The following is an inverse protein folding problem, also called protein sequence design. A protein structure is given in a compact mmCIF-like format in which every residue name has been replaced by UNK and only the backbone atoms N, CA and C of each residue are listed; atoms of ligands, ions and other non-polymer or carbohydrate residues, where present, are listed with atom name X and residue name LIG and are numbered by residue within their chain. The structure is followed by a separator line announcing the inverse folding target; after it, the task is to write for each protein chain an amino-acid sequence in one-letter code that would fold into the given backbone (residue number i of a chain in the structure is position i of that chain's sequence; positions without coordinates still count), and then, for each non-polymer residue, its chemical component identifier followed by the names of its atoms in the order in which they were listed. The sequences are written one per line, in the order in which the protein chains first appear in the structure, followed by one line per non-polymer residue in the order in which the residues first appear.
data_IF_781109836735
#
_entry.id   IF_781109836735
#
_cell.length_a   1.000
_cell.length_b   1.000
_cell.length_c   1.000
_cell.angle_alpha   90.00
_cell.angle_beta   90.00
_cell.angle_gamma   90.00
#
_symmetry.space_group_name_H-M   'P 1'
#
loop_
_entity.id
_entity.type
_entity.pdbx_description
1 polymer ?
#
# COMPACT_ATOMS: atom_id res chain seq x y z
N UNK A 1 7.38 -64.65 -74.87
CA UNK A 1 6.72 -65.15 -74.25
C UNK A 1 6.43 -64.75 -73.01
N UNK A 2 4.34 -64.19 -72.50
CA UNK A 2 3.79 -63.14 -72.16
C UNK A 2 4.81 -63.50 -70.79
N UNK A 3 4.38 -62.49 -69.68
CA UNK A 3 4.21 -62.28 -68.39
C UNK A 3 4.32 -61.54 -67.67
N UNK A 4 2.87 -60.30 -67.53
CA UNK A 4 3.16 -59.40 -66.76
C UNK A 4 2.80 -59.81 -65.18
N UNK A 5 3.20 -58.89 -64.35
CA UNK A 5 2.41 -58.90 -63.00
C UNK A 5 2.58 -56.99 -62.28
N UNK A 6 1.63 -57.20 -61.78
CA UNK A 6 1.13 -55.52 -61.32
C UNK A 6 1.73 -54.89 -60.63
N UNK A 7 1.75 -53.25 -60.40
CA UNK A 7 1.82 -52.61 -59.27
C UNK A 7 1.08 -52.98 -58.10
N UNK A 8 1.66 -52.78 -56.71
CA UNK A 8 1.12 -52.41 -55.94
C UNK A 8 1.48 -51.76 -54.51
N UNK A 9 1.04 -50.54 -54.85
CA UNK A 9 2.12 -49.16 -53.65
C UNK A 9 1.42 -49.45 -52.46
N UNK A 10 1.53 -49.70 -51.28
CA UNK A 10 0.76 -49.92 -49.75
C UNK A 10 2.12 -49.26 -48.71
N UNK A 11 1.61 -48.09 -48.35
CA UNK A 11 1.65 -47.58 -46.79
C UNK A 11 2.68 -47.89 -46.28
N UNK A 12 3.12 -46.38 -46.11
CA UNK A 12 4.46 -46.26 -45.18
C UNK A 12 4.24 -45.09 -44.13
N UNK A 13 2.61 -44.74 -44.48
CA UNK A 13 2.17 -43.96 -43.16
C UNK A 13 1.31 -44.02 -42.31
N UNK A 14 1.07 -44.89 -41.51
CA UNK A 14 0.86 -45.84 -40.66
C UNK A 14 1.08 -45.07 -38.96
N UNK A 15 2.59 -45.14 -39.35
CA UNK A 15 3.54 -45.11 -38.48
C UNK A 15 3.20 -43.33 -37.21
N UNK A 16 3.47 -42.47 -37.99
CA UNK A 16 3.94 -41.10 -37.36
C UNK A 16 2.75 -40.81 -37.05
N UNK A 17 1.31 -41.13 -37.42
CA UNK A 17 -0.40 -40.56 -37.55
C UNK A 17 -0.32 -41.40 -35.88
N UNK A 18 -0.30 -42.67 -35.89
CA UNK A 18 -0.29 -43.45 -34.51
C UNK A 18 0.54 -42.83 -33.50
N UNK A 19 1.79 -42.32 -33.43
CA UNK A 19 2.87 -41.81 -32.31
C UNK A 19 2.41 -40.43 -32.25
N UNK A 20 1.91 -39.76 -33.08
CA UNK A 20 1.59 -38.40 -32.49
C UNK A 20 0.16 -38.18 -31.89
N UNK A 21 -0.87 -39.77 -32.04
CA UNK A 21 -1.95 -39.36 -31.60
C UNK A 21 -2.01 -40.27 -30.09
N UNK A 22 -0.64 -41.27 -29.87
CA UNK A 22 -0.92 -41.65 -28.63
C UNK A 22 0.17 -40.82 -27.59
N UNK A 23 1.18 -40.04 -28.12
CA UNK A 23 1.47 -38.90 -27.00
C UNK A 23 0.84 -37.78 -27.00
N UNK A 24 -0.24 -37.38 -27.53
CA UNK A 24 -1.30 -35.92 -27.40
C UNK A 24 -2.31 -36.98 -25.95
N UNK A 25 -2.78 -38.02 -26.35
CA UNK A 25 -3.40 -38.67 -25.52
C UNK A 25 -2.69 -39.13 -23.86
N UNK A 26 -1.50 -39.38 -24.21
CA UNK A 26 -0.70 -39.62 -22.82
C UNK A 26 -0.64 -38.33 -22.03
N UNK A 27 -0.19 -37.02 -22.76
CA UNK A 27 0.08 -36.09 -22.48
C UNK A 27 -1.33 -35.00 -22.04
N UNK A 28 -2.76 -35.51 -22.66
CA UNK A 28 -4.16 -35.73 -21.55
C UNK A 28 -4.15 -36.14 -20.66
N UNK A 29 -3.36 -37.11 -20.18
CA UNK A 29 -3.51 -37.92 -19.28
C UNK A 29 -3.15 -37.47 -18.30
N UNK A 30 -1.71 -37.14 -18.24
CA UNK A 30 -0.54 -36.77 -17.42
C UNK A 30 -0.96 -35.21 -16.78
N UNK A 31 -1.59 -34.28 -17.54
CA UNK A 31 -2.28 -33.20 -17.39
C UNK A 31 -3.32 -33.34 -16.25
N UNK A 32 -4.49 -34.31 -16.92
CA UNK A 32 -5.19 -34.58 -16.01
C UNK A 32 -4.98 -34.83 -14.41
N UNK A 33 -4.10 -36.16 -14.50
CA UNK A 33 -3.87 -36.83 -13.49
C UNK A 33 -2.93 -35.95 -12.17
N UNK A 34 -2.39 -34.80 -13.01
CA UNK A 34 -1.87 -33.72 -12.15
C UNK A 34 -2.74 -32.36 -11.63
N UNK A 35 -3.31 -32.40 -12.68
CA UNK A 35 -4.89 -31.49 -11.88
C UNK A 35 -5.38 -32.01 -11.17
N UNK A 36 -5.61 -33.38 -10.89
CA UNK A 36 -7.09 -33.89 -9.76
C UNK A 36 -5.64 -33.95 -8.25
N UNK A 37 -4.49 -34.31 -8.88
CA UNK A 37 -3.41 -33.63 -7.46
C UNK A 37 -3.49 -33.30 -6.68
N UNK A 38 -3.54 -31.58 -7.45
CA UNK A 38 -3.50 -30.51 -7.24
C UNK A 38 -4.93 -30.15 -6.19
N UNK A 39 -5.71 -30.85 -6.65
CA UNK A 39 -7.10 -30.22 -5.43
C UNK A 39 -7.25 -31.23 -4.51
N UNK A 40 -6.84 -32.24 -4.32
CA UNK A 40 -6.83 -33.14 -3.20
C UNK A 40 -5.66 -32.36 -2.11
N UNK A 41 -4.35 -31.72 -2.77
CA UNK A 41 -3.37 -31.14 -1.62
C UNK A 41 -4.00 -29.70 -1.28
N UNK A 42 -4.93 -29.41 -2.32
CA UNK A 42 -5.21 -27.65 -1.48
C UNK A 42 -6.49 -28.09 -0.55
N UNK A 43 -7.78 -28.91 -0.69
CA UNK A 43 -8.38 -29.56 0.63
C UNK A 43 -8.26 -30.14 1.55
N UNK A 44 -6.76 -30.65 1.37
CA UNK A 44 -5.76 -31.07 2.36
C UNK A 44 -5.01 -29.60 3.63
N UNK A 45 -4.65 -28.62 2.65
CA UNK A 45 -4.10 -27.48 3.06
C UNK A 45 -5.30 -26.54 4.29
N UNK A 46 -6.44 -26.42 3.64
CA UNK A 46 -8.06 -25.63 3.75
C UNK A 46 -8.44 -26.70 5.15
N UNK A 47 -8.04 -28.08 5.19
CA UNK A 47 -8.26 -28.50 6.65
C UNK A 47 -7.40 -28.21 7.70
N UNK A 48 -6.04 -28.27 6.84
CA UNK A 48 -4.97 -27.49 8.60
C UNK A 48 -5.18 -26.28 8.75
N UNK A 49 -5.62 -25.21 7.51
CA UNK A 49 -5.64 -24.05 8.69
C UNK A 49 -6.58 -23.93 8.93
N UNK A 50 -7.90 -24.68 9.18
CA UNK A 50 -9.19 -24.37 9.67
C UNK A 50 -9.28 -24.83 10.98
N UNK A 51 -8.32 -25.70 11.25
CA UNK A 51 -7.95 -26.64 12.24
C UNK A 51 -7.03 -25.76 13.39
N UNK A 52 -5.85 -25.05 12.75
CA UNK A 52 -5.19 -24.61 13.64
C UNK A 52 -5.61 -23.04 13.72
N UNK A 53 -6.61 -22.39 13.37
CA UNK A 53 -7.02 -21.04 13.28
C UNK A 53 -8.03 -21.22 14.31
N UNK A 54 -9.03 -22.55 14.67
CA UNK A 54 -9.85 -22.92 15.79
C UNK A 54 -9.16 -22.92 17.13
N UNK A 55 -7.63 -23.72 17.21
CA UNK A 55 -6.93 -23.82 18.36
C UNK A 55 -6.55 -22.45 18.48
N UNK A 56 -5.96 -21.59 17.67
CA UNK A 56 -5.08 -20.11 17.58
C UNK A 56 -6.25 -19.37 18.40
N UNK A 57 -7.52 -19.10 18.11
CA UNK A 57 -8.91 -18.27 18.66
C UNK A 57 -9.14 -19.25 20.04
N UNK A 58 -9.00 -20.50 20.30
CA UNK A 58 -8.98 -20.98 21.69
C UNK A 58 -8.29 -20.39 22.44
N UNK A 59 -6.99 -20.28 22.31
CA UNK A 59 -5.76 -20.05 23.15
C UNK A 59 -5.74 -18.39 23.12
N UNK A 60 -6.55 -17.85 22.19
CA UNK A 60 -6.44 -15.90 22.97
C UNK A 60 -7.64 -15.68 23.71
N UNK A 61 -8.97 -16.65 23.53
CA UNK A 61 -10.09 -16.03 24.51
C UNK A 61 -9.21 -16.10 25.89
N UNK A 62 -8.40 -17.19 26.02
CA UNK A 62 -7.68 -17.42 27.56
C UNK A 62 -6.56 -16.97 27.79
N UNK A 63 -5.58 -16.11 26.82
CA UNK A 63 -5.46 -14.84 27.61
C UNK A 63 -5.80 -13.55 27.92
N UNK A 64 -7.29 -13.18 27.30
CA UNK A 64 -7.75 -12.29 27.60
C UNK A 64 -8.80 -12.09 28.89
N UNK A 65 -8.57 -13.40 29.62
CA UNK A 65 -8.81 -13.49 30.97
C UNK A 65 -7.64 -12.76 32.36
N UNK A 66 -6.49 -13.20 32.22
CA UNK A 66 -5.42 -12.67 33.06
C UNK A 66 -4.78 -11.36 33.35
N UNK A 67 -5.33 -10.78 32.77
CA UNK A 67 -4.95 -8.90 32.88
C UNK A 67 -6.03 -7.95 32.98
N UNK A 68 -6.43 -8.58 34.44
CA UNK A 68 -7.03 -7.59 34.91
C UNK A 68 -7.01 -7.61 36.71
N UNK A 69 -5.97 -6.83 37.17
CA UNK A 69 -6.00 -7.31 38.58
C UNK A 69 -5.22 -6.08 38.93
N UNK A 70 -6.47 -4.58 39.02
CA UNK A 70 -5.78 -3.52 40.37
C UNK A 70 -4.45 -3.44 40.66
N UNK A 71 -4.09 -2.57 40.81
CA UNK A 71 -2.88 -1.61 41.63
C UNK A 71 -3.66 -0.47 41.72
N UNK A 72 -3.64 0.02 43.43
CA UNK A 72 -4.38 1.58 43.86
C UNK A 72 -2.74 2.42 44.34
N UNK A 73 -3.04 3.31 43.36
CA UNK A 73 -2.42 4.57 44.17
C UNK A 73 -2.38 4.95 45.94
N UNK A 74 -1.51 5.05 46.37
CA UNK A 74 -1.20 6.02 47.40
C UNK A 74 0.01 6.53 47.52
N UNK A 75 -0.07 8.07 47.66
CA UNK A 75 0.82 8.66 48.66
C UNK A 75 1.10 8.47 49.88
N UNK A 76 2.03 9.70 50.24
CA UNK A 76 2.32 10.34 51.66
C UNK A 76 3.61 9.96 52.16
N UNK A 77 4.43 10.97 52.40
CA UNK A 77 5.33 11.76 53.68
C UNK A 77 6.61 11.19 53.60
N UNK A 78 7.65 12.20 53.59
CA UNK A 78 8.71 12.16 54.16
C UNK A 78 9.14 11.88 55.86
N UNK A 79 9.95 11.12 56.20
CA UNK A 79 10.19 11.65 57.57
C UNK A 79 11.92 10.61 57.42
N UNK A 80 12.87 11.73 57.89
CA UNK A 80 14.22 11.84 58.16
C UNK A 80 14.42 10.92 59.88
N UNK A 81 15.62 9.95 60.20
CA UNK A 81 15.99 9.60 61.27
C UNK A 81 17.36 8.98 60.79
N UNK A 82 18.10 9.70 61.15
CA UNK A 82 19.48 8.96 61.89
C UNK A 82 19.28 8.39 62.65
N UNK A 83 20.42 6.60 62.63
CA UNK A 83 21.26 6.45 63.71
C UNK A 83 22.33 5.34 63.19
N UNK A 84 23.34 5.51 63.58
CA UNK A 84 24.82 4.94 63.29
C UNK A 84 24.72 3.48 63.70
N UNK A 85 25.06 2.66 63.37
CA UNK A 85 26.01 1.59 64.42
C UNK A 85 26.88 0.69 63.17
N UNK A 86 28.46 1.03 62.99
CA UNK A 86 29.37 0.21 62.90
C UNK A 86 29.48 -0.96 61.92
N UNK A 87 30.84 -1.35 61.40
CA UNK A 87 31.20 -1.78 60.29
C UNK A 87 31.91 -3.20 60.27
N UNK A 88 31.55 -4.04 59.24
CA UNK A 88 32.67 -5.10 58.83
C UNK A 88 31.58 -6.03 58.12
N UNK A 89 31.75 -6.17 56.79
CA UNK A 89 33.05 -6.33 55.23
C UNK A 89 32.78 -7.65 54.64
N UNK A 90 32.41 -7.16 53.70
CA UNK A 90 32.52 -8.31 52.45
C UNK A 90 31.78 -7.52 51.14
N UNK A 91 32.76 -7.17 50.64
CA UNK A 91 32.76 -6.26 49.08
C UNK A 91 31.79 -7.08 47.80
N UNK A 92 30.95 -6.26 47.72
CA UNK A 92 30.78 -6.50 46.14
C UNK A 92 29.51 -6.22 45.53
N UNK A 93 28.48 -4.98 45.71
CA UNK A 93 27.37 -4.64 44.52
C UNK A 93 27.80 -4.64 43.56
N UNK A 94 26.50 -5.58 43.05
CA UNK A 94 26.46 -5.79 41.54
C UNK A 94 26.85 -4.18 41.08
N UNK A 95 27.68 -4.60 40.01
CA UNK A 95 28.18 -3.67 39.06
C UNK A 95 26.83 -3.53 37.94
N UNK A 96 25.84 -2.78 37.88
CA UNK A 96 24.69 -1.99 37.06
C UNK A 96 24.93 -2.37 35.83
N UNK A 97 25.21 -2.79 34.83
CA UNK A 97 25.67 -2.58 33.63
C UNK A 97 24.91 -1.43 32.85
N UNK A 98 25.48 -0.12 33.04
CA UNK A 98 25.12 0.97 32.48
C UNK A 98 25.10 0.09 30.75
N UNK A 99 23.99 0.55 30.07
CA UNK A 99 24.17 0.31 28.56
C UNK A 99 25.10 1.26 27.94
N UNK A 100 26.22 1.38 27.84
CA UNK A 100 26.87 2.81 27.01
C UNK A 100 26.04 2.84 25.61
N UNK A 101 25.62 3.86 26.03
CA UNK A 101 25.07 4.65 24.46
C UNK A 101 25.79 4.67 23.22
N UNK A 102 25.20 3.29 22.26
CA UNK A 102 25.94 2.62 21.22
C UNK A 102 26.52 3.79 20.62
N UNK A 103 28.03 3.43 20.25
CA UNK A 103 29.15 4.68 19.38
C UNK A 103 28.36 5.06 18.28
N UNK A 104 27.56 6.32 18.27
CA UNK A 104 27.42 7.53 17.44
C UNK A 104 26.25 7.68 17.91
N UNK A 105 25.49 7.94 19.54
CA UNK A 105 24.21 8.10 20.20
C UNK A 105 24.73 9.07 20.89
N UNK A 106 26.27 9.74 20.32
CA UNK A 106 26.33 10.85 21.88
C UNK A 106 24.94 12.22 20.95
N UNK A 107 24.69 12.80 21.74
CA UNK A 107 23.82 14.46 21.49
C UNK A 107 25.17 14.89 20.66
N UNK A 108 24.66 15.99 19.58
CA UNK A 108 25.01 16.96 19.19
C UNK A 108 25.06 18.13 20.18
N UNK A 109 26.34 19.07 19.96
CA UNK A 109 26.25 20.16 20.64
C UNK A 109 25.10 20.95 20.74
N UNK A 110 24.48 21.58 22.00
CA UNK A 110 23.38 22.18 22.40
C UNK A 110 23.32 22.83 21.53
N UNK A 111 22.04 23.28 20.96
CA UNK A 111 21.63 23.93 19.41
C UNK A 111 21.58 23.27 18.11
N UNK A 112 22.52 22.09 17.86
CA UNK A 112 22.46 21.74 16.73
C UNK A 112 21.49 20.45 16.57
N UNK A 113 20.18 20.21 17.06
CA UNK A 113 19.25 18.87 16.95
C UNK A 113 17.58 19.62 16.37
N UNK A 114 17.46 19.27 14.83
CA UNK A 114 16.42 19.33 14.99
C UNK A 114 16.00 17.77 14.61
N UNK A 115 15.17 17.57 15.34
CA UNK A 115 14.48 15.77 15.35
C UNK A 115 13.80 15.20 13.86
N UNK A 116 13.21 16.22 13.08
CA UNK A 116 12.89 16.05 11.94
C UNK A 116 13.63 17.14 10.75
N UNK A 117 13.05 16.05 9.44
CA UNK A 117 13.74 17.32 8.17
C UNK A 117 12.20 17.34 7.44
N UNK A 118 12.24 18.17 6.54
CA UNK A 118 11.10 18.28 5.66
C UNK A 118 11.84 18.11 3.96
N UNK A 119 10.71 18.59 2.94
CA UNK A 119 10.66 18.67 1.59
C UNK A 119 11.29 20.30 1.16
N UNK A 120 11.28 21.29 2.15
CA UNK A 120 11.05 22.66 1.86
C UNK A 120 13.11 23.24 1.11
N UNK A 121 12.46 24.27 -0.21
CA UNK A 121 13.66 23.68 -0.72
C UNK A 121 14.56 25.65 0.24
N UNK A 122 15.64 25.44 0.08
CA UNK A 122 16.31 26.46 1.20
C UNK A 122 17.25 27.03 0.19
N UNK A 123 17.64 28.29 0.20
CA UNK A 123 19.01 28.65 -0.30
C UNK A 123 20.54 27.91 0.22
N UNK A 124 21.68 28.34 -0.30
CA UNK A 124 22.79 27.74 0.29
C UNK A 124 22.96 28.58 1.12
N UNK A 125 23.16 29.93 0.88
CA UNK A 125 23.52 30.89 2.38
C UNK A 125 22.34 31.81 2.61
N UNK A 126 22.38 32.65 3.73
CA UNK A 126 21.71 33.44 4.48
C UNK A 126 20.84 32.90 5.58
N UNK A 127 19.79 33.39 5.73
CA UNK A 127 19.04 33.10 7.03
C UNK A 127 17.50 31.90 6.05
N UNK A 128 18.31 30.54 6.91
CA UNK A 128 17.08 29.94 6.64
C UNK A 128 14.81 30.06 6.63
N UNK A 129 15.04 31.48 7.86
CA UNK A 129 13.74 31.47 8.24
C UNK A 129 12.57 32.53 7.08
N UNK A 130 13.82 32.93 6.50
CA UNK A 130 13.34 34.11 5.23
C UNK A 130 13.23 33.06 3.97
N UNK A 131 13.33 32.43 3.94
CA UNK A 131 13.33 31.17 2.88
C UNK A 131 12.09 30.49 2.38
N UNK A 132 10.75 30.49 3.49
CA UNK A 132 9.65 30.30 3.68
C UNK A 132 8.89 31.34 4.17
N UNK A 133 8.21 32.04 3.32
CA UNK A 133 7.63 33.18 3.70
C UNK A 133 6.25 32.65 3.98
N UNK A 134 5.92 31.64 3.25
CA UNK A 134 4.91 30.47 2.97
C UNK A 134 5.18 29.07 3.40
N UNK A 135 4.47 28.23 4.35
CA UNK A 135 5.04 27.13 4.67
C UNK A 135 3.91 26.09 4.25
N UNK A 136 4.08 25.50 2.89
CA UNK A 136 3.38 24.29 2.42
C UNK A 136 2.77 23.82 3.56
N UNK A 137 1.32 23.37 3.78
CA UNK A 137 0.84 22.42 4.89
C UNK A 137 0.47 21.11 4.81
N UNK A 138 0.44 20.96 3.06
CA UNK A 138 -0.07 19.53 2.56
C UNK A 138 0.63 19.10 1.64
N UNK A 139 1.37 17.19 1.31
CA UNK A 139 2.39 16.86 0.24
C UNK A 139 1.32 16.31 0.06
N UNK A 140 0.88 15.99 -1.82
CA UNK A 140 0.48 15.59 -2.49
C UNK A 140 1.46 14.86 -3.62
N UNK A 141 2.02 13.66 -3.62
CA UNK A 141 2.51 12.66 -4.15
C UNK A 141 1.80 11.96 -5.25
N UNK A 142 2.46 11.82 -6.21
CA UNK A 142 1.42 11.09 -7.92
C UNK A 142 2.49 10.42 -7.86
N UNK A 143 2.22 8.85 -8.22
CA UNK A 143 2.91 8.22 -9.12
C UNK A 143 2.94 8.44 -10.87
N UNK A 144 3.93 8.78 -11.55
CA UNK A 144 3.45 9.32 -12.73
C UNK A 144 4.68 8.65 -14.02
N UNK A 145 4.15 8.93 -14.92
CA UNK A 145 4.45 8.35 -16.32
C UNK A 145 4.29 9.55 -17.66
N UNK A 146 5.07 9.98 -18.00
CA UNK A 146 4.86 10.85 -18.86
C UNK A 146 3.40 10.96 -19.95
N UNK A 147 3.31 9.88 -20.73
CA UNK A 147 2.06 9.41 -21.28
C UNK A 147 0.89 9.69 -20.76
N UNK A 148 0.78 10.10 -19.07
CA UNK A 148 -0.29 10.44 -18.54
C UNK A 148 -0.29 12.25 -18.06
N UNK A 149 0.65 12.91 -18.68
CA UNK A 149 1.31 13.91 -17.93
C UNK A 149 0.17 15.18 -17.93
N UNK A 150 -0.66 14.91 -19.41
CA UNK A 150 -1.66 15.78 -19.52
C UNK A 150 -2.88 15.62 -18.41
N UNK A 151 -3.03 14.41 -17.70
CA UNK A 151 -3.87 14.56 -16.84
C UNK A 151 -3.88 14.58 -15.52
N UNK A 152 -2.01 14.77 -15.16
CA UNK A 152 -1.58 15.19 -14.35
C UNK A 152 -1.58 16.75 -14.05
N UNK A 153 -1.00 17.04 -14.97
CA UNK A 153 -1.11 18.66 -15.33
C UNK A 153 -3.09 18.96 -15.06
N UNK A 154 -3.79 18.59 -15.40
CA UNK A 154 -5.17 19.12 -14.86
C UNK A 154 -5.07 18.21 -13.36
N UNK A 155 -4.75 17.39 -12.42
CA UNK A 155 -4.41 17.07 -11.57
C UNK A 155 -4.16 18.01 -10.90
N UNK A 156 -2.82 18.92 -10.96
CA UNK A 156 -1.98 19.61 -9.79
C UNK A 156 -2.88 20.83 -9.94
N UNK A 157 -3.57 21.27 -10.92
CA UNK A 157 -4.38 22.64 -10.57
C UNK A 157 -5.34 22.97 -9.96
N UNK A 158 -5.72 21.33 -9.05
CA UNK A 158 -6.66 21.43 -7.96
C UNK A 158 -5.92 21.78 -7.01
N UNK A 159 -4.86 21.77 -6.82
CA UNK A 159 -3.92 21.62 -5.18
C UNK A 159 -3.57 23.81 -5.78
N UNK A 160 -3.74 23.87 -4.17
CA UNK A 160 -3.25 25.10 -3.66
C UNK A 160 -1.46 25.53 -3.77
N UNK A 161 -1.36 26.62 -3.53
CA UNK A 161 -0.08 26.65 -2.83
C UNK A 161 0.68 26.15 -1.45
N UNK A 162 -0.53 25.84 -0.70
CA UNK A 162 -0.57 25.44 0.49
C UNK A 162 -0.09 23.41 0.21
N UNK A 163 0.21 23.27 -0.73
CA UNK A 163 0.97 22.01 -1.22
C UNK A 163 2.09 21.65 -2.08
N UNK A 164 2.89 21.12 -1.21
CA UNK A 164 3.70 20.33 -1.82
C UNK A 164 3.55 19.90 -2.78
N UNK A 165 3.93 19.51 -4.30
CA UNK A 165 3.90 18.43 -5.25
C UNK A 165 5.23 17.77 -5.32
N UNK A 166 5.01 16.49 -5.73
CA UNK A 166 5.66 14.95 -5.60
C UNK A 166 5.43 14.53 -6.56
N UNK A 167 6.10 14.26 -7.10
CA UNK A 167 6.30 13.23 -8.16
C UNK A 167 7.19 11.88 -8.43
N UNK A 168 6.99 10.93 -8.20
CA UNK A 168 7.46 9.95 -8.50
C UNK A 168 7.64 9.03 -10.22
N UNK A 169 8.66 9.07 -11.02
CA UNK A 169 8.77 8.81 -12.32
C UNK A 169 8.96 7.75 -11.99
N UNK A 170 8.07 7.11 -12.46
CA UNK A 170 8.49 5.29 -12.55
C UNK A 170 9.03 5.04 -14.27
N UNK A 171 8.90 6.09 -15.34
CA UNK A 171 9.19 5.94 -16.76
C UNK A 171 11.22 6.59 -16.72
N UNK A 172 11.26 7.27 -15.76
CA UNK A 172 12.39 8.08 -16.28
C UNK A 172 12.65 9.80 -16.82
N UNK A 173 11.49 9.43 -17.37
CA UNK A 173 11.42 10.70 -18.22
C UNK A 173 11.31 12.07 -17.62
N UNK A 174 11.74 12.64 -16.96
CA UNK A 174 11.81 13.78 -15.93
C UNK A 174 12.06 14.80 -16.67
N UNK A 175 13.01 15.46 -17.79
CA UNK A 175 13.01 16.65 -18.28
C UNK A 175 11.66 17.11 -19.24
N UNK A 176 11.09 15.70 -19.37
CA UNK A 176 10.20 16.61 -20.29
C UNK A 176 8.67 16.79 -19.35
N UNK A 177 8.43 17.03 -18.41
CA UNK A 177 7.85 17.74 -17.35
C UNK A 177 8.38 18.82 -17.31
N UNK A 178 9.37 19.79 -17.80
CA UNK A 178 9.69 20.94 -17.71
C UNK A 178 8.52 21.81 -18.58
N UNK A 179 7.82 21.03 -19.55
CA UNK A 179 6.91 21.65 -20.36
C UNK A 179 5.56 22.62 -19.68
N UNK A 180 5.89 22.29 -17.93
CA UNK A 180 4.32 22.70 -16.98
C UNK A 180 5.66 23.49 -16.06
N UNK A 181 5.45 24.88 -16.07
CA UNK A 181 5.89 25.86 -15.53
C UNK A 181 5.93 25.56 -13.76
N UNK A 182 4.88 25.09 -13.43
CA UNK A 182 4.51 24.35 -12.39
C UNK A 182 5.35 23.11 -11.89
N UNK A 183 6.05 22.59 -12.56
CA UNK A 183 6.73 21.29 -12.39
C UNK A 183 7.84 21.61 -11.88
N UNK A 184 8.82 22.68 -12.41
CA UNK A 184 10.08 23.48 -12.03
C UNK A 184 9.77 23.51 -10.18
N UNK A 185 8.37 23.74 -9.71
CA UNK A 185 8.39 24.29 -8.22
C UNK A 185 7.81 22.28 -7.35
N UNK A 186 7.94 21.57 -8.13
CA UNK A 186 7.42 20.28 -8.32
C UNK A 186 8.73 19.50 -7.36
N UNK A 187 8.90 18.36 -6.90
CA UNK A 187 9.91 17.38 -6.34
C UNK A 187 9.75 16.39 -6.94
N UNK A 188 11.06 16.50 -8.09
CA UNK A 188 11.35 15.19 -8.73
C UNK A 188 12.01 13.92 -7.68
N UNK A 189 11.44 12.66 -7.76
CA UNK A 189 11.88 11.02 -7.70
C UNK A 189 11.43 10.52 -8.92
N UNK A 190 12.95 9.98 -9.35
CA UNK A 190 13.21 9.13 -10.50
C UNK A 190 13.96 7.97 -10.29
N UNK A 191 12.95 6.93 -10.72
CA UNK A 191 13.84 5.36 -10.30
C UNK A 191 12.84 4.55 -11.58
N UNK A 192 13.29 3.82 -12.69
CA UNK A 192 12.53 3.42 -13.46
C UNK A 192 12.07 1.99 -12.98
N UNK A 193 11.13 1.76 -13.45
CA UNK A 193 9.97 0.57 -13.00
C UNK A 193 9.52 0.41 -11.68
N UNK A 194 9.34 1.35 -10.51
CA UNK A 194 8.93 0.58 -9.15
C UNK A 194 8.07 1.33 -9.35
N UNK A 195 6.94 0.83 -8.35
CA UNK A 195 5.66 0.67 -8.03
C UNK A 195 5.09 2.35 -7.27
N UNK A 196 4.26 2.71 -6.87
CA UNK A 196 3.71 4.07 -6.23
C UNK A 196 4.62 3.88 -4.76
N UNK A 197 3.97 2.37 -4.05
CA UNK A 197 4.40 1.86 -2.61
C UNK A 197 5.74 2.38 -2.48
N UNK A 198 6.79 1.55 -3.33
CA UNK A 198 8.28 1.33 -3.48
C UNK A 198 8.66 2.82 -3.16
N UNK A 199 8.30 3.82 -3.50
CA UNK A 199 8.61 5.34 -3.89
C UNK A 199 7.74 5.85 -2.28
N UNK A 200 7.16 5.67 -2.09
CA UNK A 200 6.31 5.93 -0.66
C UNK A 200 6.70 5.37 0.35
N UNK A 201 7.68 4.26 0.71
CA UNK A 201 8.36 3.68 1.61
C UNK A 201 9.45 4.09 1.76
N UNK A 202 9.85 4.66 1.07
CA UNK A 202 11.70 5.07 0.79
C UNK A 202 11.46 6.80 0.61
N UNK A 203 10.91 7.52 0.59
CA UNK A 203 10.96 9.12 0.49
C UNK A 203 10.12 9.47 1.18
N UNK A 204 8.82 9.11 1.83
CA UNK A 204 8.11 9.83 2.56
C UNK A 204 7.88 9.09 4.31
N UNK A 205 9.36 9.04 4.83
CA UNK A 205 9.38 8.80 5.81
C UNK A 205 8.76 9.43 6.84
N UNK A 206 8.08 9.03 8.13
CA UNK A 206 7.23 9.89 9.14
C UNK A 206 7.86 11.05 9.48
N UNK A 207 9.41 11.11 10.12
CA UNK A 207 10.14 11.85 10.29
C UNK A 207 10.44 13.03 9.15
N UNK A 208 10.45 13.10 7.67
CA UNK A 208 10.68 13.81 6.85
C UNK A 208 9.25 14.26 6.46
N UNK A 209 8.02 13.83 6.39
CA UNK A 209 7.15 14.45 6.63
C UNK A 209 5.92 14.92 7.66
N UNK A 210 6.97 15.01 8.78
CA UNK A 210 6.67 15.32 9.53
C UNK A 210 5.87 17.09 9.60
N UNK A 211 6.21 17.60 8.59
CA UNK A 211 6.51 19.05 8.33
C UNK A 211 5.06 19.37 7.64
N UNK A 212 4.39 17.98 7.31
CA UNK A 212 2.82 17.74 6.62
C UNK A 212 1.47 17.76 7.78
N UNK A 213 0.62 18.28 7.44
CA UNK A 213 -0.43 17.67 8.30
C UNK A 213 -1.26 16.69 7.58
N UNK A 214 -0.96 16.63 6.14
CA UNK A 214 -2.00 15.50 5.42
C UNK A 214 -0.86 15.54 4.24
N UNK A 215 -1.11 14.21 3.99
CA UNK A 215 -0.45 13.17 3.10
C UNK A 215 -1.07 12.45 2.19
N UNK A 216 -1.12 13.11 0.83
CA UNK A 216 -1.81 12.43 -0.33
C UNK A 216 -1.47 11.69 -0.99
N UNK A 217 -1.48 10.35 -1.38
CA UNK A 217 -0.61 9.30 -2.06
C UNK A 217 -1.48 9.11 -3.50
N UNK A 218 -1.75 9.33 -4.34
CA UNK A 218 -2.74 9.49 -5.20
C UNK A 218 -1.55 9.13 -6.78
N UNK A 219 -2.43 7.61 -7.51
CA UNK A 219 -2.40 7.51 -9.03
C UNK A 219 -2.93 8.79 -10.06
N UNK A 220 -2.40 8.89 -11.09
CA UNK A 220 -2.19 9.30 -12.27
C UNK A 220 -3.24 8.95 -13.13
N UNK A 221 -4.52 8.06 -13.16
CA UNK A 221 -5.25 8.03 -13.62
C UNK A 221 -6.90 8.76 -13.34
N UNK A 222 -6.03 9.90 -12.80
CA UNK A 222 -7.79 10.35 -11.88
C UNK A 222 -8.15 11.65 -12.16
N UNK A 223 -9.53 11.71 -12.23
CA UNK A 223 -9.96 12.48 -13.36
C UNK A 223 -10.65 13.54 -12.27
N UNK A 224 -9.94 14.67 -11.84
CA UNK A 224 -10.49 15.90 -10.77
C UNK A 224 -11.25 16.86 -11.16
N UNK A 225 -11.72 16.29 -11.99
CA UNK A 225 -13.27 17.64 -12.58
C UNK A 225 -13.62 18.20 -11.38
N UNK A 226 -14.63 17.60 -10.42
CA UNK A 226 -15.07 17.98 -9.67
C UNK A 226 -14.78 18.26 -7.92
N UNK A 227 -13.25 18.36 -7.81
CA UNK A 227 -12.47 18.06 -7.12
C UNK A 227 -11.82 19.54 -6.74
N UNK A 228 -11.75 19.78 -5.68
CA UNK A 228 -11.36 21.20 -5.17
C UNK A 228 -10.30 20.39 -3.44
N UNK A 229 -9.12 20.90 -3.67
CA UNK A 229 -8.03 20.13 -2.81
C UNK A 229 -8.85 21.03 -1.58
N UNK A 230 -9.10 21.92 -1.05
CA UNK A 230 -9.13 23.03 -0.15
C UNK A 230 -10.30 22.59 0.84
N UNK A 231 -11.33 22.23 -0.36
CA UNK A 231 -12.68 22.23 0.24
C UNK A 231 -12.90 20.75 0.97
N UNK A 232 -12.05 19.67 0.48
CA UNK A 232 -11.94 18.44 0.77
C UNK A 232 -11.15 18.39 2.05
N UNK A 233 -10.14 19.45 1.99
CA UNK A 233 -9.11 19.15 3.54
C UNK A 233 -10.35 19.81 4.52
N UNK A 234 -11.12 21.13 4.19
CA UNK A 234 -11.93 22.02 5.30
C UNK A 234 -13.19 20.28 5.67
N UNK A 235 -13.46 19.65 4.66
CA UNK A 235 -14.71 18.50 5.56
C UNK A 235 -13.59 16.99 6.01
N UNK A 236 -12.36 17.27 5.57
CA UNK A 236 -11.68 15.98 6.43
C UNK A 236 -11.44 16.46 8.15
N UNK A 237 -10.83 17.62 8.31
CA UNK A 237 -11.07 18.42 9.46
C UNK A 237 -12.14 18.46 10.15
N UNK A 238 -13.62 18.70 9.49
CA UNK A 238 -14.51 19.21 9.99
C UNK A 238 -15.17 17.93 10.68
N UNK A 239 -15.08 16.62 10.31
CA UNK A 239 -15.76 15.15 10.05
C UNK A 239 -14.45 14.20 11.37
N UNK A 240 -13.17 14.96 11.30
CA UNK A 240 -12.35 14.62 11.68
C UNK A 240 -11.76 13.14 11.61
N UNK A 241 -11.40 12.92 10.28
CA UNK A 241 -11.07 11.83 9.28
C UNK A 241 -9.07 11.99 9.22
N UNK A 242 -8.87 10.54 10.03
CA UNK A 242 -7.37 10.48 9.74
C UNK A 242 -6.99 9.85 8.41
N UNK A 243 -7.92 9.17 8.05
CA UNK A 243 -7.81 8.12 6.76
C UNK A 243 -8.47 8.76 5.78
N UNK A 244 -8.81 8.95 4.82
CA UNK A 244 -9.97 9.84 3.52
C UNK A 244 -9.48 9.61 2.65
N UNK A 245 -10.56 9.06 1.77
CA UNK A 245 -10.15 9.45 -0.09
C UNK A 245 -11.74 10.47 -0.49
N UNK A 246 -11.00 10.76 -1.29
CA UNK A 246 -12.65 11.57 -2.31
C UNK A 246 -13.32 10.28 -2.71
N UNK A 247 -14.97 10.81 -2.56
CA UNK A 247 -15.49 9.64 -3.53
C UNK A 247 -15.39 9.45 -5.21
N UNK A 248 -15.99 8.36 -5.57
CA UNK A 248 -15.55 7.69 -6.98
C UNK A 248 -16.98 7.77 -7.27
N UNK A 249 -16.95 8.68 -8.90
CA UNK A 249 -18.08 8.91 -9.70
C UNK A 249 -18.28 7.15 -10.26
N UNK A 250 -19.65 6.59 -9.65
CA UNK A 250 -20.03 5.74 -10.46
C UNK A 250 -19.75 5.23 -12.00
N UNK A 251 -18.99 4.30 -12.24
CA UNK A 251 -18.57 4.34 -13.43
C UNK A 251 -19.03 2.90 -13.72
N UNK A 252 -18.87 2.62 -15.06
CA UNK A 252 -19.14 1.04 -15.65
C UNK A 252 -18.14 0.17 -14.99
N UNK A 253 -18.03 -0.72 -13.48
CA UNK A 253 -17.06 -1.57 -13.38
C UNK A 253 -17.40 -2.40 -12.13
N UNK A 254 -15.53 -2.63 -11.08
CA UNK A 254 -15.24 -2.61 -10.08
C UNK A 254 -14.99 -2.34 -8.84
N UNK A 255 -16.36 -1.16 -8.84
CA UNK A 255 -16.20 0.28 -7.51
C UNK A 255 -16.65 -0.77 -5.86
N UNK A 256 -15.62 -0.78 -5.10
CA UNK A 256 -16.61 -0.90 -4.17
C UNK A 256 -17.63 -0.16 -3.06
N UNK A 257 -18.48 -0.74 -2.92
CA UNK A 257 -19.74 0.35 -2.13
C UNK A 257 -19.41 1.37 -1.53
N UNK A 258 -18.55 1.57 -0.65
CA UNK A 258 -17.25 2.40 0.20
C UNK A 258 -16.85 3.28 -0.40
N UNK A 259 -16.61 3.43 -1.61
CA UNK A 259 -15.87 4.15 -2.38
C UNK A 259 -16.66 4.88 -3.27
N UNK A 260 -18.08 4.22 -3.79
CA UNK A 260 -19.28 4.99 -4.83
C UNK A 260 -19.86 6.65 -3.60
N UNK A 261 -19.77 7.67 -4.53
CA UNK A 261 -20.59 8.59 -3.94
C UNK A 261 -21.57 8.71 -3.65
N UNK A 262 -22.32 9.52 -3.02
CA UNK A 262 -23.42 9.28 -2.05
C UNK A 262 -23.84 10.63 -2.49
N UNK A 263 -24.87 11.24 -3.68
CA UNK A 263 -25.53 12.16 -3.81
C UNK A 263 -25.88 13.29 -2.55
N UNK A 264 -26.18 12.59 -1.63
CA UNK A 264 -26.99 13.32 -0.76
C UNK A 264 -26.51 13.26 0.57
N UNK A 265 -24.95 13.42 0.33
CA UNK A 265 -23.89 13.60 1.65
C UNK A 265 -22.83 14.12 1.82
N UNK A 266 -22.33 15.04 2.70
CA UNK A 266 -21.18 15.69 2.96
C UNK A 266 -19.89 14.40 2.69
N UNK A 267 -19.83 13.74 3.20
CA UNK A 267 -18.99 12.43 3.87
C UNK A 267 -19.79 11.37 4.37
N UNK A 268 -19.41 10.07 4.01
CA UNK A 268 -19.80 8.52 4.52
C UNK A 268 -19.05 8.18 5.07
N UNK A 269 -18.52 6.89 5.88
CA UNK A 269 -18.28 5.88 6.67
C UNK A 269 -18.13 4.76 6.60
N UNK A 270 -20.00 4.47 6.53
CA UNK A 270 -20.38 3.33 6.01
C UNK A 270 -20.93 2.95 4.69
N UNK A 271 -21.03 1.99 4.48
CA UNK A 271 -21.96 1.40 3.52
C UNK A 271 -22.67 -0.09 3.37
N UNK A 272 -23.36 -0.19 2.57
CA UNK A 272 -23.66 -1.33 2.35
C UNK A 272 -23.33 -2.17 1.23
N UNK A 273 -22.68 -3.47 1.13
CA UNK A 273 -22.14 -4.13 0.64
C UNK A 273 -22.73 -5.50 -0.35
N UNK A 274 -22.10 -6.13 -0.70
CA UNK A 274 -23.03 -7.80 -1.60
C UNK A 274 -23.12 -8.52 0.25
N UNK A 275 -24.28 -8.61 -0.16
CA UNK A 275 -24.81 -9.97 0.81
C UNK A 275 -23.57 -10.95 1.03
N UNK A 276 -23.27 -10.92 2.22
CA UNK A 276 -21.61 -12.38 2.90
C UNK A 276 -20.45 -10.90 2.34
N UNK A 277 -20.38 -9.90 2.56
CA UNK A 277 -19.52 -9.01 2.20
C UNK A 277 -19.05 -8.86 3.09
N UNK A 278 -19.78 -8.42 4.01
CA UNK A 278 -19.66 -7.26 4.99
C UNK A 278 -19.41 -8.61 6.53
N UNK A 279 -18.61 -9.32 7.07
CA UNK A 279 -18.46 -10.02 8.31
C UNK A 279 -18.94 -9.37 9.69
N UNK A 280 -18.64 -8.31 9.15
CA UNK A 280 -18.80 -6.98 10.64
C UNK A 280 -18.93 -5.83 9.86
N UNK A 281 -20.61 -4.99 10.09
CA UNK A 281 -20.76 -3.52 9.41
C UNK A 281 -19.65 -2.40 9.89
N UNK A 282 -18.61 -2.28 10.85
CA UNK A 282 -17.32 -1.35 11.29
C UNK A 282 -15.87 -2.18 10.78
N UNK A 283 -16.38 -2.93 9.82
CA UNK A 283 -15.01 -3.64 9.43
C UNK A 283 -14.89 -3.96 7.81
N UNK A 284 -14.06 -3.30 7.12
CA UNK A 284 -13.68 -3.47 6.35
C UNK A 284 -14.50 -4.76 5.14
N UNK A 285 -14.96 -4.39 4.08
CA UNK A 285 -14.77 -3.39 3.06
C UNK A 285 -16.43 -2.04 3.43
N UNK A 286 -17.16 -2.91 4.25
CA UNK A 286 -18.42 -1.90 4.85
C UNK A 286 -18.16 -0.50 5.25
N UNK A 287 -16.76 -0.73 6.20
CA UNK A 287 -16.42 0.70 6.98
C UNK A 287 -14.97 0.64 6.80
N UNK A 288 -14.45 1.96 7.65
CA UNK A 288 -13.33 1.66 8.15
C UNK A 288 -11.74 1.23 6.59
N UNK A 289 -12.61 1.77 5.52
CA UNK A 289 -12.25 1.31 4.45
C UNK A 289 -12.00 2.40 3.57
N UNK A 290 -10.92 2.43 2.25
CA UNK A 290 -10.38 3.50 1.59
C UNK A 290 -9.48 2.42 0.85
N UNK A 291 -9.65 2.94 -0.83
CA UNK A 291 -9.02 1.98 -1.91
C UNK A 291 -8.01 3.12 -1.98
N UNK A 292 -6.51 2.11 -2.34
CA UNK A 292 -5.49 2.41 -2.43
C UNK A 292 -4.94 3.48 -3.60
N UNK A 293 -6.21 3.88 -4.72
CA UNK A 293 -5.55 4.80 -5.46
C UNK A 293 -5.68 5.98 -5.16
N UNK A 294 -6.23 6.56 -4.57
CA UNK A 294 -6.44 7.99 -3.61
C UNK A 294 -6.34 8.32 -2.57
N UNK A 295 -5.84 7.84 -1.79
CA UNK A 295 -5.92 7.35 -0.09
C UNK A 295 -5.25 9.15 0.52
N UNK A 296 -5.60 9.24 1.47
CA UNK A 296 -5.16 10.76 2.12
C UNK A 296 -4.70 10.02 3.44
N UNK A 297 -3.95 10.78 4.31
CA UNK A 297 -3.55 10.22 5.42
C UNK A 297 -3.23 11.79 6.47
N UNK A 298 -3.59 11.74 7.79
CA UNK A 298 -2.91 12.60 8.59
C UNK A 298 -1.71 12.39 8.72
N UNK A 299 -0.69 13.14 9.39
CA UNK A 299 0.42 13.19 10.31
C UNK A 299 0.36 11.80 10.87
N UNK A 300 -0.51 11.84 12.11
CA UNK A 300 -0.36 10.66 12.86
C UNK A 300 -0.68 8.91 12.16
N UNK A 301 -2.07 8.85 11.06
CA UNK A 301 -2.25 7.83 10.50
C UNK A 301 -1.04 7.40 9.29
N UNK A 302 -0.24 8.12 9.19
CA UNK A 302 1.12 7.85 8.11
C UNK A 302 2.24 7.33 8.69
N UNK A 303 2.14 7.70 9.90
CA UNK A 303 3.23 7.36 10.64
C UNK A 303 2.92 6.42 11.16
N UNK A 304 1.92 5.31 11.10
CA UNK A 304 1.81 3.72 11.09
C UNK A 304 1.11 2.93 10.37
N UNK A 305 1.01 3.54 9.16
CA UNK A 305 1.09 3.26 8.15
C UNK A 305 2.23 2.92 7.10
N UNK A 306 3.01 3.82 7.32
CA UNK A 306 4.50 3.64 6.48
C UNK A 306 5.50 2.75 7.71
N UNK A 307 4.98 2.16 8.69
CA UNK A 307 5.63 1.17 9.24
C UNK A 307 4.92 -0.15 9.00
N UNK A 308 3.75 0.12 8.20
CA UNK A 308 2.98 -1.39 7.81
C UNK A 308 3.94 -1.56 6.42
N UNK A 309 4.01 -0.43 5.43
CA UNK A 309 4.60 -0.55 4.12
C UNK A 309 5.99 -1.66 4.14
N UNK A 310 6.29 -3.14 3.79
CA UNK A 310 7.12 -3.60 4.03
C UNK A 310 8.28 -2.99 2.70
N UNK A 311 9.27 -3.60 2.50
CA UNK A 311 10.43 -3.10 1.49
C UNK A 311 10.64 -3.92 0.34
N UNK A 312 9.77 -4.96 0.39
CA UNK A 312 9.04 -5.46 -0.62
C UNK A 312 7.82 -5.82 -1.10
N UNK A 313 7.13 -4.99 -0.49
CA UNK A 313 5.76 -4.55 -1.17
C UNK A 313 5.44 -3.89 -2.10
N UNK A 314 5.65 -4.22 -3.41
CA UNK A 314 5.57 -3.66 -4.73
C UNK A 314 4.38 -3.29 -5.05
N UNK A 315 3.39 -3.67 -4.40
CA UNK A 315 1.78 -3.16 -4.85
C UNK A 315 1.09 -2.73 -3.85
N UNK A 316 0.06 -1.80 -3.62
CA UNK A 316 -0.74 -1.57 -2.42
C UNK A 316 -1.65 -3.03 -2.00
N UNK A 317 -1.94 -3.94 -3.13
CA UNK A 317 -3.60 -4.43 -2.96
C UNK A 317 -3.57 -5.34 -1.40
N UNK A 318 -4.25 -4.84 -0.74
CA UNK A 318 -4.86 -5.79 0.52
C UNK A 318 -4.47 -4.45 1.76
N UNK A 319 -3.95 -3.76 1.35
CA UNK A 319 -3.15 -2.74 1.92
C UNK A 319 -4.62 -1.87 2.73
N UNK A 320 -5.38 -1.76 1.56
CA UNK A 320 -7.21 -1.28 1.57
C UNK A 320 -7.97 -2.01 3.27
N UNK A 321 -7.65 -2.83 3.54
CA UNK A 321 -8.01 -3.74 4.23
C UNK A 321 -7.30 -3.68 5.70
N UNK A 322 -6.35 -3.18 5.45
CA UNK A 322 -5.28 -3.43 6.66
C UNK A 322 -5.29 -2.08 7.99
N UNK A 323 -5.10 -0.82 6.91
CA UNK A 323 -4.86 0.65 7.31
C UNK A 323 -5.84 0.88 8.30
N UNK A 324 -6.47 0.30 8.54
CA UNK A 324 -7.73 0.31 9.37
C UNK A 324 -6.99 0.22 10.89
N UNK A 325 -5.83 -0.23 11.19
CA UNK A 325 -5.12 -0.80 12.51
C UNK A 325 -4.50 0.22 13.18
N UNK A 326 -4.29 1.17 11.83
CA UNK A 326 -3.35 2.41 12.59
C UNK A 326 -4.41 3.81 12.98
N UNK A 327 -6.00 3.66 13.07
CA UNK A 327 -6.77 4.85 13.59
C UNK A 327 -7.55 3.96 14.79
N UNK A 328 -7.93 4.50 15.43
CA UNK A 328 -9.25 3.88 16.60
C UNK A 328 -10.17 5.33 17.06
N UNK A 329 -11.33 4.93 17.13
CA UNK A 329 -12.32 3.51 16.40
C UNK A 329 -12.49 4.12 14.95
N UNK A 330 -11.90 2.83 14.28
CA UNK A 330 -11.61 3.00 12.68
C UNK A 330 -12.57 3.43 11.68
N UNK A 331 -13.69 2.80 12.42
CA UNK A 331 -15.13 3.04 11.38
C UNK A 331 -15.48 4.37 12.04
N UNK A 332 -15.08 5.20 12.58
CA UNK A 332 -15.50 7.05 13.13
C UNK A 332 -14.62 8.05 12.01
N UNK A 333 -13.24 7.29 11.89
CA UNK A 333 -12.43 8.02 11.50
C UNK A 333 -11.49 8.03 10.44
N UNK A 334 -12.13 6.91 9.54
CA UNK A 334 -11.67 6.50 8.23
C UNK A 334 -13.35 6.56 7.50
N UNK A 335 -13.41 7.69 6.37
CA UNK A 335 -14.35 7.34 5.38
C UNK A 335 -13.66 8.76 4.33
N UNK A 336 -15.25 8.71 3.42
CA UNK A 336 -14.64 9.35 1.82
C UNK A 336 -15.62 10.03 1.88
N UNK A 337 -15.13 11.12 1.14
CA UNK A 337 -15.83 13.26 0.98
C UNK A 337 -16.76 12.61 -0.08
N UNK A 338 -18.15 12.42 0.13
CA UNK A 338 -18.60 12.56 -1.28
C UNK A 338 -19.22 13.99 -1.78
N UNK A 339 -18.82 15.21 -1.13
CA UNK A 339 -18.67 16.26 -1.64
C UNK A 339 -17.67 17.02 -2.57
N UNK A 340 -16.90 15.90 -2.90
CA UNK A 340 -15.35 16.11 -3.17
C UNK A 340 -15.01 15.06 -3.94
N UNK A 341 -15.28 14.85 -5.70
CA UNK A 341 -15.37 13.56 -5.94
C UNK A 341 -14.15 13.32 -6.60
N UNK A 342 -13.85 12.29 -7.57
CA UNK A 342 -13.01 12.10 -8.76
C UNK A 342 -13.99 11.21 -9.90
N UNK A 343 -13.00 10.54 -10.86
CA UNK A 343 -13.39 9.87 -11.34
C UNK A 343 -12.66 8.83 -11.78
N UNK A 344 -12.36 7.78 -11.74
CA UNK A 344 -10.94 6.63 -12.09
C UNK A 344 -11.36 6.38 -13.71
N UNK A 345 -10.59 6.91 -14.41
CA UNK A 345 -10.00 6.75 -15.92
C UNK A 345 -9.95 5.75 -16.16
N UNK A 346 -9.21 4.49 -15.55
CA UNK A 346 -8.63 3.62 -15.35
C UNK A 346 -7.18 3.72 -17.15
N UNK A 347 -6.83 4.20 -17.11
CA UNK A 347 -6.06 4.77 -18.25
C UNK A 347 -4.69 4.04 -18.06
N UNK A 348 -4.43 2.62 -19.16
CA UNK A 348 -3.31 1.77 -18.74
C UNK A 348 -1.84 2.22 -18.94
N UNK A 349 -1.08 2.25 -17.77
CA UNK A 349 0.02 3.00 -17.44
C UNK A 349 0.96 1.82 -17.08
N UNK A 350 1.88 1.95 -16.25
CA UNK A 350 2.88 0.51 -15.76
C UNK A 350 3.14 -0.23 -16.43
N UNK A 351 1.78 -1.16 -16.21
CA UNK A 351 1.20 -2.38 -16.66
C UNK A 351 1.67 -2.51 -18.62
N UNK A 352 1.61 -1.67 -19.15
CA UNK A 352 2.07 -2.06 -20.88
C UNK A 352 3.61 -1.80 -20.72
N UNK A 353 4.23 -1.59 -19.69
CA UNK A 353 6.05 -2.06 -19.86
C UNK A 353 6.25 -3.31 -19.56
N UNK A 354 5.38 -4.09 -18.81
CA UNK A 354 5.05 -5.43 -18.45
C UNK A 354 4.69 -6.39 -19.80
N UNK A 355 3.65 -5.74 -20.29
CA UNK A 355 3.37 -6.44 -21.68
C UNK A 355 4.48 -6.53 -22.62
N UNK A 356 5.88 -5.77 -23.03
CA UNK A 356 6.59 -5.66 -23.19
C UNK A 356 7.63 -6.67 -23.42
N UNK A 357 7.98 -7.53 -21.74
CA UNK A 357 8.43 -8.41 -21.73
C UNK A 357 7.30 -9.77 -22.38
N UNK A 358 6.11 -9.81 -22.34
CA UNK A 358 5.17 -10.59 -22.30
C UNK A 358 5.07 -11.30 -23.69
N UNK A 359 5.33 -10.32 -25.12
CA UNK A 359 5.42 -10.32 -26.01
C UNK A 359 6.89 -11.34 -26.73
N UNK A 360 8.25 -10.81 -25.89
CA UNK A 360 9.07 -11.64 -25.98
C UNK A 360 8.95 -13.36 -25.79
N UNK A 361 7.88 -13.73 -24.64
CA UNK A 361 7.79 -14.85 -23.42
C UNK A 361 6.75 -15.53 -24.34
N UNK A 362 5.97 -15.18 -24.88
CA UNK A 362 5.03 -15.61 -26.06
C UNK A 362 5.43 -15.94 -27.16
N UNK A 363 6.38 -15.80 -27.85
CA UNK A 363 7.17 -16.40 -29.05
C UNK A 363 7.60 -17.64 -28.16
N UNK A 364 7.98 -17.94 -27.30
CA UNK A 364 9.25 -19.05 -26.55
C UNK A 364 8.27 -20.19 -25.51
N UNK A 365 7.08 -19.64 -25.93
CA UNK A 365 6.09 -21.30 -24.93
C UNK A 365 6.09 -21.00 -23.91
N UNK A 366 6.49 -20.47 -22.74
CA UNK A 366 6.76 -20.54 -21.25
C UNK A 366 5.88 -20.39 -20.26
N UNK A 367 4.20 -19.98 -21.33
CA UNK A 367 3.49 -19.25 -20.75
C UNK A 367 2.96 -20.27 -19.31
N UNK A 368 3.06 -21.06 -18.81
CA UNK A 368 2.04 -21.79 -17.92
C UNK A 368 2.52 -21.78 -16.66
N UNK A 369 3.83 -20.92 -16.33
CA UNK A 369 4.15 -21.61 -14.67
C UNK A 369 4.08 -20.59 -13.57
N UNK A 370 3.79 -19.59 -14.05
CA UNK A 370 3.63 -18.12 -13.38
C UNK A 370 2.94 -17.65 -12.81
N UNK A 371 1.72 -17.78 -13.51
CA UNK A 371 0.15 -17.58 -13.07
C UNK A 371 -0.64 -18.46 -12.86
N UNK A 372 -0.16 -19.48 -12.45
CA UNK A 372 -1.62 -20.57 -11.13
C UNK A 372 -1.35 -20.09 -10.09
N UNK A 373 -0.92 -19.29 -9.36
CA UNK A 373 -1.04 -18.88 -7.94
C UNK A 373 -1.82 -17.82 -7.67
N UNK A 374 -2.65 -17.13 -9.07
CA UNK A 374 -3.87 -15.58 -9.09
C UNK A 374 -4.82 -16.66 -9.29
N UNK A 375 -6.04 -15.87 -9.14
CA UNK A 375 -6.67 -16.60 -9.40
C UNK A 375 -7.66 -15.95 -10.91
N UNK A 376 -7.42 -16.24 -11.58
CA UNK A 376 -7.88 -15.81 -13.30
C UNK A 376 -9.06 -14.72 -13.32
N UNK A 377 -9.59 -14.63 -12.81
CA UNK A 377 -11.11 -13.93 -12.49
C UNK A 377 -10.73 -11.97 -11.75
N UNK A 378 -9.70 -11.65 -12.22
CA UNK A 378 -8.79 -10.69 -11.16
C UNK A 378 -7.81 -9.66 -11.97
N UNK A 379 -8.11 -9.80 -13.35
CA UNK A 379 -7.39 -8.94 -14.19
C UNK A 379 -8.31 -8.21 -15.31
N UNK A 380 -8.77 -7.35 -15.19
CA UNK A 380 -9.65 -6.28 -16.02
C UNK A 380 -9.80 -5.01 -15.11
#
# INVERSE_FOLDING_TARGET
MTGNNHRSGSSRRSSESCRLTVTTLLGLALGFFLGISVESFYAFKLNLASSLSSTVSMALIESDKFSMSTLPSNSVSHQNAEKSSERHGSSNPLKIYVESNPRGTKLLAPGIIVSESDFYLRRLWGDPVEDLPTRPRYLVAFAVGFDQSKNVDAAVKKFSNDFTVMLFHYDGRVSEWEQFEWSQRAIHVSVRKQAKWWYAKRFLHPDVVAAYDYVFVWDEDLGLKNFDAEKYINLVKKYGLEISQPAVEPSRGLTWQMTVRKSHSEVHKETSEKPGWCVNPHFPPCAAFVEMMAPVFSKAAWRCVWHMLQNDLVHGWGLDFAVRRCVEPAYMKIGVVDSQWIVHQAIPSLGNQVRQFSLTLSKLGIFSIYFAFFPRNLFF
#
